data_IF_261366979303
#
_entry.id   IF_261366979303
#
_cell.length_a   1.000
_cell.length_b   1.000
_cell.length_c   1.000
_cell.angle_alpha   90.00
_cell.angle_beta   90.00
_cell.angle_gamma   90.00
#
_symmetry.space_group_name_H-M   'P 1'
#
loop_
_entity.id
_entity.type
_entity.pdbx_description
1 polymer ?
#
# COMPACT_ATOMS: atom_id res chain seq x y z
N UNK A 1 2.10 29.30 88.89
CA UNK A 1 3.37 29.64 88.94
C UNK A 1 4.00 29.84 88.07
N UNK A 2 4.50 30.21 86.50
CA UNK A 2 4.61 31.71 86.79
C UNK A 2 4.49 32.22 85.44
N UNK A 3 3.88 33.49 84.36
CA UNK A 3 4.06 33.80 83.48
C UNK A 3 5.47 34.45 83.64
N UNK A 4 5.89 34.61 82.56
CA UNK A 4 6.12 35.97 82.17
C UNK A 4 6.22 36.44 81.01
N UNK A 5 5.88 37.47 80.36
CA UNK A 5 5.44 37.64 78.70
C UNK A 5 6.77 38.42 78.44
N UNK A 6 7.70 38.45 77.32
CA UNK A 6 7.59 39.72 76.35
C UNK A 6 7.81 39.84 75.00
N UNK A 7 6.43 40.62 74.95
CA UNK A 7 6.52 40.72 73.26
C UNK A 7 8.20 41.34 72.85
N UNK A 8 7.93 41.40 71.11
CA UNK A 8 8.44 42.65 69.95
C UNK A 8 8.10 41.75 68.86
N UNK A 9 7.73 42.53 68.12
CA UNK A 9 7.64 43.30 67.14
C UNK A 9 7.64 42.25 65.55
N UNK A 10 6.44 42.47 64.90
CA UNK A 10 6.30 42.18 63.41
C UNK A 10 7.83 42.62 62.45
N UNK A 11 7.14 41.94 61.84
CA UNK A 11 7.73 42.30 60.10
C UNK A 11 6.90 41.68 59.21
N UNK A 12 5.75 42.00 58.58
CA UNK A 12 5.73 41.32 57.59
C UNK A 12 6.22 40.69 56.01
N UNK A 13 6.47 39.86 55.99
CA UNK A 13 6.49 39.23 54.67
C UNK A 13 5.30 39.33 53.58
N UNK A 14 5.37 39.80 52.38
CA UNK A 14 4.20 39.17 51.39
C UNK A 14 3.82 37.72 51.48
N UNK A 15 2.72 37.55 51.37
CA UNK A 15 1.95 36.56 51.47
C UNK A 15 2.03 36.16 49.78
N UNK A 16 3.05 35.40 49.50
CA UNK A 16 2.98 34.78 47.96
C UNK A 16 1.51 34.21 47.77
N UNK A 17 0.71 34.77 46.88
CA UNK A 17 -0.56 34.24 46.52
C UNK A 17 -0.14 32.93 45.82
N UNK A 18 -0.93 31.96 46.11
CA UNK A 18 -0.59 30.47 45.82
C UNK A 18 -1.13 30.52 44.68
N UNK A 19 -0.42 30.74 43.23
CA UNK A 19 -1.31 30.59 42.10
C UNK A 19 -1.66 29.24 41.35
N UNK A 20 -2.67 29.17 41.63
CA UNK A 20 -3.24 27.90 41.44
C UNK A 20 -2.09 27.37 39.94
N UNK A 21 -1.29 26.57 39.80
CA UNK A 21 -0.91 25.95 38.15
C UNK A 21 -2.05 25.50 38.16
N UNK A 22 -2.79 26.52 36.93
CA UNK A 22 -3.63 25.81 36.04
C UNK A 22 -2.81 25.02 35.14
N UNK A 23 -3.03 23.34 35.51
CA UNK A 23 -2.83 22.24 34.53
C UNK A 23 -2.86 22.69 33.13
N UNK A 24 -1.32 23.03 31.54
CA UNK A 24 -1.62 23.74 30.56
C UNK A 24 -2.85 22.51 30.17
N UNK A 25 -3.50 23.04 29.46
CA UNK A 25 -4.72 22.03 28.77
C UNK A 25 -4.65 21.15 28.26
N UNK A 26 -4.48 20.09 27.57
CA UNK A 26 -4.03 18.77 27.34
C UNK A 26 -4.17 19.33 25.87
N UNK A 27 -3.25 18.91 25.31
CA UNK A 27 -3.52 19.52 23.72
C UNK A 27 -4.42 18.56 22.93
N UNK A 28 -5.20 18.60 22.39
CA UNK A 28 -5.64 17.91 21.49
C UNK A 28 -4.95 17.01 20.71
N UNK A 29 -5.32 15.62 21.36
CA UNK A 29 -5.10 14.20 21.37
C UNK A 29 -4.48 13.96 20.40
N UNK A 30 -3.45 13.87 19.37
CA UNK A 30 -3.10 13.49 18.00
C UNK A 30 -3.58 12.16 17.67
N UNK A 31 -4.56 12.26 16.29
CA UNK A 31 -4.80 11.01 16.11
C UNK A 31 -3.88 9.94 15.59
N UNK A 32 -4.52 9.08 16.17
CA UNK A 32 -3.60 7.14 16.28
C UNK A 32 -3.03 7.31 14.94
N UNK A 33 -2.26 7.35 14.01
CA UNK A 33 -1.65 6.93 13.02
C UNK A 33 -2.17 5.76 12.69
N UNK A 34 -2.02 4.36 13.49
CA UNK A 34 -2.33 3.35 12.74
C UNK A 34 -4.11 3.05 12.89
N UNK A 35 -4.79 3.97 12.78
CA UNK A 35 -6.12 4.32 12.24
C UNK A 35 -6.06 4.92 11.22
N UNK A 36 -5.15 5.58 10.78
CA UNK A 36 -5.04 6.69 9.39
C UNK A 36 -4.98 4.93 8.17
N UNK A 37 -5.64 4.76 7.44
CA UNK A 37 -5.85 3.86 6.47
C UNK A 37 -4.89 4.85 5.25
N UNK A 38 -4.34 3.66 4.15
CA UNK A 38 -3.57 4.26 3.09
C UNK A 38 -4.38 4.35 2.17
N UNK A 39 -4.47 5.46 1.82
CA UNK A 39 -5.00 6.72 0.35
C UNK A 39 -5.00 5.72 -0.70
N UNK A 40 -6.42 5.11 -1.59
CA UNK A 40 -6.42 4.14 -2.70
C UNK A 40 -6.21 4.92 -3.79
N UNK A 41 -6.51 6.27 -3.82
CA UNK A 41 -6.57 7.32 -5.13
C UNK A 41 -4.71 7.42 -5.36
N UNK A 42 -3.96 6.37 -5.56
CA UNK A 42 -2.74 5.97 -5.60
C UNK A 42 -2.39 4.45 -6.57
N UNK A 43 -1.49 4.66 -7.28
CA UNK A 43 -0.91 3.27 -8.11
C UNK A 43 -0.44 1.85 -7.15
N UNK A 44 -0.92 0.79 -6.61
CA UNK A 44 -0.30 0.03 -5.70
C UNK A 44 0.01 -1.40 -6.53
N UNK A 45 1.29 -1.76 -6.40
CA UNK A 45 1.81 -3.22 -6.78
C UNK A 45 1.19 -4.04 -5.63
N UNK A 46 0.19 -5.08 -6.80
CA UNK A 46 -0.90 -6.23 -5.88
C UNK A 46 -0.63 -7.33 -6.88
N UNK A 47 0.88 -7.59 -7.39
CA UNK A 47 1.25 -8.71 -7.68
C UNK A 47 2.78 -8.51 -8.31
N UNK A 48 3.55 -9.84 -8.31
CA UNK A 48 4.67 -9.37 -9.53
C UNK A 48 3.93 -9.75 -10.28
N UNK A 49 4.58 -9.68 -11.59
CA UNK A 49 3.93 -9.50 -13.40
C UNK A 49 3.66 -10.93 -13.70
N UNK A 50 5.39 -11.86 -12.86
CA UNK A 50 5.23 -13.49 -13.70
C UNK A 50 4.21 -14.12 -13.34
N UNK A 51 4.03 -13.54 -11.66
CA UNK A 51 2.95 -14.56 -10.98
C UNK A 51 1.52 -14.78 -11.94
N UNK A 52 0.80 -13.44 -12.38
CA UNK A 52 -0.26 -13.34 -13.55
C UNK A 52 -0.28 -14.20 -14.73
N UNK A 53 0.39 -15.62 -15.01
CA UNK A 53 0.30 -16.02 -15.86
C UNK A 53 -0.25 -15.82 -17.45
N UNK A 54 0.36 -16.30 -18.72
CA UNK A 54 -0.80 -16.34 -19.78
C UNK A 54 -2.04 -16.91 -19.22
N UNK A 55 -2.74 -16.96 -19.65
CA UNK A 55 -4.20 -17.41 -20.08
C UNK A 55 -4.81 -17.87 -18.34
N UNK A 56 -4.40 -16.99 -17.11
CA UNK A 56 -4.37 -17.08 -15.75
C UNK A 56 -5.00 -16.12 -15.19
N UNK A 57 -5.56 -17.02 -14.29
CA UNK A 57 -6.38 -15.92 -12.67
C UNK A 57 -5.12 -15.95 -11.79
N UNK A 58 -4.98 -14.51 -11.11
CA UNK A 58 -4.68 -14.74 -9.64
C UNK A 58 -5.41 -13.73 -9.11
N UNK A 59 -5.54 -14.39 -7.27
CA UNK A 59 -6.03 -13.62 -6.63
C UNK A 59 -5.34 -12.71 -5.76
N UNK A 60 -5.40 -11.49 -5.90
CA UNK A 60 -5.51 -10.22 -4.96
C UNK A 60 -6.11 -9.26 -3.99
N UNK A 61 -5.83 -8.53 -3.38
CA UNK A 61 -6.57 -7.93 -2.62
C UNK A 61 -5.80 -6.22 -2.10
N UNK A 62 -6.59 -5.55 -1.90
CA UNK A 62 -5.94 -4.28 -1.06
C UNK A 62 -6.99 -3.91 -0.48
N UNK A 63 -6.43 -3.53 0.95
CA UNK A 63 -7.07 -3.31 1.85
C UNK A 63 -8.91 -4.02 1.98
N UNK A 64 -8.76 -5.39 2.10
CA UNK A 64 -9.63 -6.07 2.48
C UNK A 64 -11.03 -6.15 1.36
N UNK A 65 -10.15 -5.52 -0.16
CA UNK A 65 -10.94 -5.61 -1.58
C UNK A 65 -10.60 -6.40 -1.79
N UNK A 66 -11.16 -7.83 -2.45
CA UNK A 66 -10.29 -8.73 -2.98
C UNK A 66 -10.81 -8.54 -4.75
N UNK A 67 -9.70 -8.95 -5.45
CA UNK A 67 -9.32 -8.36 -7.16
C UNK A 67 -8.87 -9.69 -7.85
N UNK A 68 -9.82 -9.72 -8.16
CA UNK A 68 -9.38 -11.22 -9.45
C UNK A 68 -8.52 -10.70 -10.98
N UNK A 69 -7.47 -10.46 -10.67
CA UNK A 69 -6.04 -10.03 -11.61
C UNK A 69 -6.46 -11.50 -12.92
N UNK A 70 -6.32 -10.82 -14.50
CA UNK A 70 -6.61 -11.93 -15.13
C UNK A 70 -5.38 -11.81 -16.05
N UNK A 71 -4.43 -12.59 -17.46
CA UNK A 71 -3.90 -12.16 -18.39
C UNK A 71 -4.43 -12.81 -19.39
N UNK A 72 -4.81 -12.21 -20.28
CA UNK A 72 -5.12 -12.11 -21.71
C UNK A 72 -4.89 -13.39 -22.93
N UNK A 73 -4.91 -13.85 -23.75
CA UNK A 73 -4.48 -14.52 -24.77
C UNK A 73 -3.23 -13.44 -25.32
N UNK A 74 -3.46 -12.32 -26.01
CA UNK A 74 -2.92 -10.82 -26.03
C UNK A 74 -1.65 -11.01 -24.86
N UNK A 75 -1.92 -11.03 -23.70
CA UNK A 75 -0.37 -10.81 -22.98
C UNK A 75 -1.23 -9.70 -21.79
N UNK A 76 -2.29 -8.92 -22.68
CA UNK A 76 -2.60 -7.71 -21.56
C UNK A 76 -3.33 -8.27 -20.13
N UNK A 77 -3.00 -7.25 -18.93
CA UNK A 77 -3.65 -7.79 -17.49
C UNK A 77 -4.64 -6.67 -16.99
N UNK A 78 -5.69 -7.65 -16.85
CA UNK A 78 -7.00 -7.02 -16.12
C UNK A 78 -7.03 -6.67 -14.93
N UNK A 79 -7.73 -5.98 -14.22
CA UNK A 79 -8.38 -6.47 -12.81
C UNK A 79 -9.23 -6.29 -12.35
N UNK A 80 -10.58 -7.14 -11.98
CA UNK A 80 -11.80 -7.15 -11.71
C UNK A 80 -12.02 -7.50 -10.18
N UNK A 81 -12.68 -7.11 -9.66
CA UNK A 81 -13.65 -6.93 -8.57
C UNK A 81 -13.86 -8.73 -8.50
N UNK A 82 -13.27 -9.66 -7.37
CA UNK A 82 -13.16 -11.03 -6.93
C UNK A 82 -14.48 -11.45 -6.91
N UNK A 83 -15.68 -11.48 -7.23
CA UNK A 83 -16.79 -11.79 -7.02
C UNK A 83 -17.95 -11.86 -8.07
N UNK A 84 -18.48 -12.58 -8.39
CA UNK A 84 -19.08 -12.98 -9.46
C UNK A 84 -20.54 -12.40 -9.36
N UNK A 85 -21.13 -11.60 -10.27
CA UNK A 85 -22.53 -11.04 -10.25
C UNK A 85 -23.66 -11.59 -9.89
N UNK A 86 -23.37 -13.04 -10.45
CA UNK A 86 -23.98 -14.00 -10.04
C UNK A 86 -24.67 -14.46 -8.82
N UNK A 87 -23.61 -15.02 -8.11
CA UNK A 87 -23.45 -15.76 -6.73
C UNK A 87 -22.41 -15.46 -6.07
N UNK A 88 -21.86 -14.15 -6.28
CA UNK A 88 -20.57 -14.06 -5.66
C UNK A 88 -18.92 -14.68 -5.78
N UNK A 89 -19.36 -16.14 -5.83
CA UNK A 89 -18.11 -16.83 -6.08
C UNK A 89 -16.88 -16.34 -6.81
N UNK A 90 -15.73 -16.30 -6.20
CA UNK A 90 -14.04 -15.32 -6.60
C UNK A 90 -14.36 -15.45 -8.33
N UNK A 91 -14.29 -14.97 -9.01
CA UNK A 91 -13.71 -14.69 -10.25
C UNK A 91 -12.33 -14.97 -10.47
N UNK A 92 -11.31 -15.22 -9.89
CA UNK A 92 -10.02 -15.64 -9.31
C UNK A 92 -10.31 -16.93 -9.75
N UNK A 93 -11.00 -17.78 -9.50
CA UNK A 93 -11.82 -19.43 -9.36
C UNK A 93 -11.67 -19.79 -10.95
N UNK A 94 -11.49 -18.58 -11.47
CA UNK A 94 -12.71 -18.87 -13.22
C UNK A 94 -11.47 -18.97 -14.39
N UNK A 95 -11.63 -19.50 -15.42
CA UNK A 95 -11.00 -19.70 -17.00
C UNK A 95 -10.69 -18.29 -17.60
N UNK A 96 -9.74 -18.04 -17.57
CA UNK A 96 -9.49 -16.85 -19.18
C UNK A 96 -9.49 -17.76 -20.63
N UNK A 97 -10.48 -17.20 -21.31
CA UNK A 97 -10.54 -17.31 -22.32
C UNK A 97 -10.73 -16.27 -23.18
N UNK A 98 -9.61 -16.19 -24.49
CA UNK A 98 -9.35 -15.09 -24.95
C UNK A 98 -8.86 -13.88 -24.27
N UNK A 99 -10.04 -12.96 -24.06
CA UNK A 99 -9.59 -11.58 -23.19
C UNK A 99 -10.55 -11.71 -22.23
N UNK A 100 -11.39 -12.87 -22.31
CA UNK A 100 -12.40 -12.91 -21.18
C UNK A 100 -12.20 -13.54 -20.34
N UNK A 101 -12.83 -12.94 -19.20
CA UNK A 101 -12.23 -14.04 -17.75
C UNK A 101 -13.99 -15.17 -17.49
N UNK A 102 -14.26 -16.48 -17.30
CA UNK A 102 -15.18 -17.05 -17.34
C UNK A 102 -15.11 -17.82 -16.11
N UNK A 103 -16.51 -17.28 -15.04
CA UNK A 103 -16.77 -17.32 -13.98
C UNK A 103 -16.95 -19.25 -13.75
N UNK A 104 -16.34 -20.20 -13.09
CA UNK A 104 -16.32 -21.42 -12.59
C UNK A 104 -17.50 -22.15 -12.24
N UNK A 105 -18.47 -21.19 -11.94
CA UNK A 105 -19.89 -21.75 -11.64
C UNK A 105 -20.86 -22.23 -12.45
N UNK A 106 -21.41 -20.53 -13.40
CA UNK A 106 -22.15 -21.15 -14.27
C UNK A 106 -21.68 -20.61 -15.49
N UNK A 107 -20.60 -20.02 -15.54
CA UNK A 107 -19.91 -19.84 -16.95
C UNK A 107 -19.86 -18.46 -17.85
N UNK A 108 -20.74 -17.14 -16.89
CA UNK A 108 -20.48 -16.11 -16.76
C UNK A 108 -19.07 -15.32 -17.66
N UNK A 109 -19.41 -15.01 -18.86
CA UNK A 109 -18.53 -14.84 -19.01
C UNK A 109 -17.92 -12.37 -18.78
N UNK A 110 -16.58 -12.25 -18.41
CA UNK A 110 -16.62 -11.06 -18.21
C UNK A 110 -15.37 -10.65 -18.67
N UNK A 111 -15.39 -9.40 -19.75
CA UNK A 111 -14.52 -8.33 -20.16
C UNK A 111 -13.38 -7.80 -19.23
N UNK A 112 -12.77 -7.21 -19.77
CA UNK A 112 -11.33 -6.35 -18.86
C UNK A 112 -12.21 -5.22 -18.24
N UNK A 113 -13.34 -4.64 -18.62
CA UNK A 113 -13.80 -3.29 -17.91
C UNK A 113 -15.22 -4.01 -16.71
N UNK A 114 -15.12 -5.43 -16.68
CA UNK A 114 -16.04 -6.01 -16.06
C UNK A 114 -17.32 -5.96 -16.43
N UNK A 115 -17.63 -5.63 -17.52
CA UNK A 115 -19.32 -5.86 -18.27
C UNK A 115 -19.20 -7.38 -18.81
N UNK A 116 -20.48 -7.99 -18.27
CA UNK A 116 -20.80 -9.17 -18.83
C UNK A 116 -20.64 -9.22 -20.21
N UNK A 117 -19.92 -10.11 -20.71
CA UNK A 117 -19.82 -10.42 -22.32
C UNK A 117 -20.90 -11.73 -23.26
N UNK A 118 -20.94 -12.46 -21.97
CA UNK A 118 -21.58 -13.58 -22.26
C UNK A 118 -22.66 -14.47 -21.24
N UNK A 119 -23.44 -14.73 -20.95
CA UNK A 119 -24.42 -15.64 -20.04
C UNK A 119 -24.94 -17.05 -20.90
N UNK A 120 -24.14 -18.48 -21.01
CA UNK A 120 -24.45 -19.25 -21.60
C UNK A 120 -25.81 -19.75 -22.22
N UNK A 121 -26.58 -19.78 -21.14
CA UNK A 121 -28.05 -20.17 -21.08
C UNK A 121 -28.66 -19.16 -21.52
N UNK A 122 -28.70 -17.74 -22.10
CA UNK A 122 -29.48 -17.07 -22.29
C UNK A 122 -29.64 -16.98 -23.98
N UNK A 123 -30.54 -16.53 -24.52
CA UNK A 123 -30.38 -16.66 -25.70
C UNK A 123 -29.30 -15.43 -26.24
N UNK A 124 -28.97 -14.95 -27.30
CA UNK A 124 -28.50 -13.47 -28.32
C UNK A 124 -29.28 -12.45 -28.33
N UNK A 125 -29.80 -11.31 -27.52
CA UNK A 125 -30.17 -10.40 -27.81
C UNK A 125 -31.15 -10.43 -26.97
N UNK A 126 -31.53 -10.76 -25.97
CA UNK A 126 -32.15 -10.93 -24.06
C UNK A 126 -31.96 -9.14 -24.09
N UNK A 127 -32.73 -8.65 -23.20
CA UNK A 127 -32.43 -7.45 -22.83
C UNK A 127 -31.16 -7.12 -21.82
N UNK A 128 -30.77 -6.05 -21.58
CA UNK A 128 -29.40 -5.35 -21.17
C UNK A 128 -28.75 -6.45 -20.22
N UNK A 129 -27.62 -7.68 -20.44
CA UNK A 129 -27.22 -8.04 -19.59
C UNK A 129 -26.91 -7.11 -17.77
N UNK A 130 -26.96 -7.83 -17.00
CA UNK A 130 -26.69 -6.77 -15.73
C UNK A 130 -25.26 -6.34 -15.84
N UNK A 131 -25.51 -5.07 -14.58
CA UNK A 131 -24.07 -4.37 -14.89
C UNK A 131 -22.61 -5.11 -14.93
N UNK A 132 -22.66 -6.13 -14.42
CA UNK A 132 -21.39 -6.79 -14.40
C UNK A 132 -20.83 -6.61 -12.25
N UNK A 133 -19.25 -6.47 -12.74
CA UNK A 133 -18.53 -6.45 -11.57
C UNK A 133 -17.36 -4.94 -12.12
N UNK A 134 -16.94 -4.75 -10.78
CA UNK A 134 -16.48 -3.82 -10.83
C UNK A 134 -14.94 -3.65 -11.48
N UNK A 135 -14.03 -2.92 -12.04
CA UNK A 135 -13.11 -3.46 -13.04
C UNK A 135 -12.49 -2.14 -12.33
N UNK A 136 -10.90 -1.98 -12.14
CA UNK A 136 -9.67 -1.32 -11.62
C UNK A 136 -9.20 -0.71 -13.13
N UNK A 137 -8.68 0.16 -12.88
CA UNK A 137 -7.73 0.54 -13.93
C UNK A 137 -6.41 -0.42 -13.28
N UNK A 138 -5.45 -0.65 -14.34
CA UNK A 138 -4.19 -1.61 -13.99
C UNK A 138 -3.39 -1.17 -15.23
N UNK A 139 -1.98 -1.22 -14.38
CA UNK A 139 -0.60 -1.08 -15.30
C UNK A 139 0.31 -2.08 -15.30
N UNK A 140 1.03 -2.58 -16.00
CA UNK A 140 1.89 -3.42 -15.54
C UNK A 140 3.13 -2.68 -16.01
N UNK A 141 3.85 -2.58 -15.06
CA UNK A 141 5.16 -2.10 -14.78
C UNK A 141 6.31 -2.32 -13.71
N UNK A 142 8.00 -2.34 -14.37
CA UNK A 142 9.21 -2.50 -13.10
C UNK A 142 8.83 -3.77 -12.81
N UNK A 143 8.14 -4.92 -14.01
CA UNK A 143 7.97 -6.27 -13.35
C UNK A 143 6.77 -6.19 -12.50
N UNK A 144 5.87 -5.68 -12.14
CA UNK A 144 4.58 -5.66 -10.76
C UNK A 144 3.37 -5.02 -12.03
N UNK A 145 2.52 -5.84 -11.42
CA UNK A 145 0.83 -5.03 -11.85
C UNK A 145 0.60 -4.52 -10.50
N UNK A 146 0.14 -3.10 -10.95
CA UNK A 146 -0.35 -2.20 -10.48
C UNK A 146 -1.61 -1.45 -10.74
N UNK A 147 -2.22 -1.77 -9.15
CA UNK A 147 -3.89 -1.11 -9.64
C UNK A 147 -3.83 -0.26 -8.89
N UNK A 148 -5.02 0.87 -9.16
CA UNK A 148 -5.21 2.29 -8.78
C UNK A 148 -6.87 1.64 -8.13
N UNK A 149 -6.68 1.30 -6.40
CA UNK A 149 -7.92 0.93 -5.91
C UNK A 149 -8.72 2.09 -6.12
N UNK A 150 -8.73 3.24 -6.10
CA UNK A 150 -9.43 4.56 -5.44
C UNK A 150 -10.44 4.92 -6.71
N UNK A 151 -10.99 5.88 -7.19
CA UNK A 151 -11.74 6.41 -8.12
C UNK A 151 -10.74 6.27 -9.62
N UNK A 152 -11.25 5.72 -10.42
CA UNK A 152 -10.60 5.60 -11.08
C UNK A 152 -10.82 6.67 -12.34
N UNK A 153 -11.24 7.98 -12.35
CA UNK A 153 -11.35 8.53 -12.46
C UNK A 153 -9.93 9.81 -12.40
N UNK A 154 -9.38 9.45 -11.63
CA UNK A 154 -7.89 10.00 -11.06
C UNK A 154 -6.77 9.33 -11.61
N UNK A 155 -7.19 7.92 -12.03
CA UNK A 155 -5.70 7.30 -12.04
C UNK A 155 -5.25 7.45 -13.99
N UNK A 156 -5.46 8.66 -14.77
CA UNK A 156 -5.36 9.11 -15.44
C UNK A 156 -4.21 10.29 -15.28
N UNK A 157 -4.74 10.73 -14.09
CA UNK A 157 -3.64 11.74 -13.90
C UNK A 157 -2.46 11.35 -12.53
N UNK A 158 -2.50 10.53 -12.02
CA UNK A 158 -1.77 10.23 -10.77
C UNK A 158 -0.80 9.36 -11.96
N UNK A 159 0.55 9.30 -11.68
CA UNK A 159 1.81 9.01 -12.30
C UNK A 159 2.16 7.68 -11.39
N UNK A 160 2.75 6.67 -12.26
CA UNK A 160 3.46 5.44 -11.28
C UNK A 160 4.71 5.90 -11.19
N UNK A 161 4.93 5.81 -10.58
CA UNK A 161 6.74 6.33 -9.29
C UNK A 161 7.69 6.57 -10.51
N UNK A 162 8.29 7.19 -10.38
CA UNK A 162 9.78 7.21 -12.01
C UNK A 162 10.83 6.66 -11.08
N UNK A 163 11.32 5.46 -11.66
CA UNK A 163 12.36 4.56 -10.89
C UNK A 163 13.55 4.42 -12.55
N UNK A 164 13.81 5.69 -12.09
CA UNK A 164 15.74 5.68 -13.02
C UNK A 164 16.72 4.82 -13.31
N UNK A 165 17.09 3.85 -12.00
CA UNK A 165 17.35 3.28 -11.99
C UNK A 165 17.32 1.67 -12.43
N UNK A 166 15.49 1.70 -12.58
CA UNK A 166 15.59 0.31 -13.18
C UNK A 166 15.31 0.15 -14.39
N UNK A 167 15.33 1.23 -15.32
CA UNK A 167 15.64 1.52 -16.61
C UNK A 167 17.10 1.81 -17.40
N UNK A 168 17.77 1.84 -15.96
CA UNK A 168 19.14 1.60 -16.27
C UNK A 168 20.04 0.62 -16.51
N UNK A 169 20.51 0.34 -17.45
CA UNK A 169 21.40 -0.87 -18.37
C UNK A 169 22.68 -1.81 -17.33
N UNK A 170 23.15 -0.23 -16.12
CA UNK A 170 23.86 -0.56 -15.41
C UNK A 170 23.82 -0.83 -14.22
N UNK A 171 22.57 -1.24 -14.18
CA UNK A 171 21.67 -1.79 -12.97
C UNK A 171 21.32 -2.82 -12.81
N UNK A 172 21.47 -3.87 -11.84
CA UNK A 172 20.59 -4.87 -11.71
C UNK A 172 19.83 -4.73 -10.75
N UNK A 173 18.32 -5.21 -11.24
CA UNK A 173 17.13 -5.51 -9.47
C UNK A 173 16.77 -6.78 -8.97
N UNK A 174 16.93 -6.65 -7.68
CA UNK A 174 16.40 -7.88 -6.75
C UNK A 174 15.05 -7.23 -6.56
N UNK A 175 14.13 -7.79 -7.03
CA UNK A 175 12.29 -8.04 -6.90
C UNK A 175 12.04 -8.42 -4.83
N UNK A 176 11.53 -7.77 -3.80
CA UNK A 176 11.17 -8.62 -2.93
C UNK A 176 10.12 -8.33 -2.74
N UNK A 177 8.77 -9.42 -2.43
CA UNK A 177 7.28 -9.63 -2.39
C UNK A 177 6.90 -10.35 -1.11
N UNK A 178 6.99 -9.71 0.31
CA UNK A 178 6.86 -10.21 1.50
C UNK A 178 5.37 -9.91 2.23
N UNK A 179 4.44 -10.47 2.81
CA UNK A 179 3.82 -10.27 3.61
C UNK A 179 4.29 -9.99 4.96
N UNK A 180 4.11 -8.85 5.49
CA UNK A 180 4.10 -8.52 7.29
C UNK A 180 3.03 -7.52 7.57
N UNK A 181 2.86 -8.48 8.92
CA UNK A 181 1.47 -8.39 10.23
C UNK A 181 2.41 -6.77 10.95
N UNK A 182 1.97 -6.48 9.91
CA UNK A 182 1.43 -4.81 11.08
C UNK A 182 1.04 -4.23 9.91
N UNK A 183 0.46 -3.07 10.16
CA UNK A 183 0.12 -1.20 9.34
C UNK A 183 1.10 -0.87 8.85
N UNK A 184 0.53 -0.41 7.86
CA UNK A 184 1.83 0.24 6.67
C UNK A 184 3.12 0.77 7.64
N UNK A 185 2.21 1.67 7.73
CA UNK A 185 3.00 2.68 8.54
C UNK A 185 4.26 1.91 9.27
N UNK A 186 4.47 0.95 10.38
CA UNK A 186 5.14 0.67 10.68
C UNK A 186 6.18 0.67 10.16
N UNK A 187 6.19 0.24 8.55
CA UNK A 187 7.31 0.01 7.78
C UNK A 187 7.89 1.49 7.46
N UNK A 188 7.18 2.08 7.67
CA UNK A 188 7.55 3.71 6.92
C UNK A 188 8.93 4.64 8.29
N UNK A 189 8.11 4.30 9.36
CA UNK A 189 9.04 4.46 10.48
C UNK A 189 10.11 3.71 10.76
N UNK A 190 10.14 2.77 10.77
CA UNK A 190 11.38 1.93 10.43
C UNK A 190 12.27 2.01 9.45
N UNK A 191 11.81 1.93 7.98
CA UNK A 191 12.92 2.03 7.54
C UNK A 191 13.50 3.80 7.25
N UNK A 192 12.68 4.61 8.21
CA UNK A 192 13.38 6.02 8.08
C UNK A 192 14.64 6.51 9.10
N UNK A 193 13.51 5.38 10.11
CA UNK A 193 14.95 5.93 11.83
C UNK A 193 15.96 5.12 11.57
N UNK A 194 17.26 5.46 10.90
CA UNK A 194 18.12 5.18 11.18
C UNK A 194 19.05 4.64 12.71
N UNK A 195 18.17 4.87 13.85
CA UNK A 195 18.69 4.94 14.70
C UNK A 195 18.49 3.49 15.29
N UNK A 196 17.79 2.54 14.65
CA UNK A 196 17.65 1.16 14.52
C UNK A 196 18.50 0.22 14.28
N UNK A 197 19.83 0.97 13.86
CA UNK A 197 20.85 0.20 13.84
C UNK A 197 21.67 -1.16 14.93
N UNK A 198 21.35 -0.16 15.93
CA UNK A 198 21.24 -1.49 17.08
C UNK A 198 20.72 -2.88 16.97
N UNK A 199 19.49 -2.95 16.11
CA UNK A 199 18.99 -4.32 15.61
C UNK A 199 20.06 -4.86 14.81
N UNK A 200 20.25 -4.25 13.67
CA UNK A 200 21.19 -5.31 12.97
C UNK A 200 22.56 -5.46 13.64
N UNK A 201 23.20 -4.76 14.39
CA UNK A 201 24.33 -4.81 15.55
C UNK A 201 25.15 -6.42 14.66
N UNK A 202 24.34 -7.26 14.78
CA UNK A 202 24.79 -8.59 14.02
C UNK A 202 25.43 -9.19 12.67
N UNK A 203 24.81 -8.12 11.76
CA UNK A 203 24.22 -8.25 10.16
C UNK A 203 25.25 -7.04 9.65
N UNK A 204 25.15 -6.02 10.27
CA UNK A 204 25.81 -4.57 9.44
C UNK A 204 26.85 -4.17 9.99
N UNK A 205 27.56 -4.54 11.02
CA UNK A 205 28.30 -4.44 12.59
C UNK A 205 27.94 -3.05 13.16
N UNK A 206 29.25 -2.70 13.78
CA UNK A 206 29.24 -0.95 14.19
C UNK A 206 29.16 -0.17 13.59
N UNK A 207 27.97 0.77 12.85
CA UNK A 207 28.37 1.75 11.71
C UNK A 207 27.42 2.41 12.46
N UNK A 208 28.18 3.99 12.79
CA UNK A 208 26.77 5.09 13.64
C UNK A 208 26.09 6.19 12.53
N UNK A 209 25.12 5.80 11.86
CA UNK A 209 24.22 6.77 11.17
C UNK A 209 24.47 8.55 11.89
N UNK A 210 25.01 9.38 11.46
CA UNK A 210 24.93 10.70 11.51
C UNK A 210 23.65 11.13 10.69
N UNK A 211 22.54 11.93 11.10
CA UNK A 211 21.47 12.92 10.32
C UNK A 211 22.26 14.52 10.03
N UNK A 212 22.51 14.29 8.90
CA UNK A 212 23.18 15.27 8.36
C UNK A 212 21.90 16.73 8.12
N UNK A 213 20.64 16.31 7.93
CA UNK A 213 19.72 17.04 7.95
C UNK A 213 18.66 16.62 7.12
N UNK A 214 17.38 17.15 7.22
CA UNK A 214 15.95 16.42 6.54
C UNK A 214 14.95 17.98 6.31
N UNK A 215 14.60 17.70 5.03
CA UNK A 215 13.26 18.28 4.53
C UNK A 215 12.04 17.70 5.08
N UNK A 216 11.04 18.54 5.08
CA UNK A 216 10.13 17.94 5.16
C UNK A 216 8.78 19.12 3.96
N UNK A 217 7.70 18.55 4.10
CA UNK A 217 6.53 18.57 2.60
C UNK A 217 5.43 18.25 3.02
N UNK A 218 4.15 18.61 2.26
CA UNK A 218 2.70 18.06 2.77
C UNK A 218 2.48 16.57 2.03
N UNK A 219 3.54 16.15 0.94
CA UNK A 219 3.58 14.53 0.63
C UNK A 219 4.65 14.32 1.01
N UNK A 220 6.05 14.45 1.72
CA UNK A 220 6.91 14.15 1.63
C UNK A 220 7.37 14.17 2.78
N UNK A 221 9.13 13.07 3.04
CA UNK A 221 10.07 13.65 4.39
C UNK A 221 11.20 13.24 3.31
N UNK A 222 12.42 13.79 3.71
CA UNK A 222 13.46 13.07 3.07
C UNK A 222 14.56 13.35 4.07
N UNK A 223 15.25 12.54 4.45
CA UNK A 223 16.72 12.47 5.41
C UNK A 223 17.97 11.86 4.41
N UNK A 224 19.25 12.89 5.26
CA UNK A 224 20.22 12.44 4.36
C UNK A 224 21.26 12.10 5.71
N UNK A 225 21.66 10.95 5.43
CA UNK A 225 22.29 10.33 6.51
C UNK A 225 23.77 10.02 6.12
N UNK A 226 24.73 9.92 6.99
CA UNK A 226 26.23 10.01 6.63
C UNK A 226 26.65 8.66 7.85
N UNK A 227 26.62 7.77 6.91
CA UNK A 227 27.20 6.16 7.46
C UNK A 227 28.86 5.93 7.78
N UNK A 228 29.32 6.13 9.04
CA UNK A 228 30.66 6.41 9.64
C UNK A 228 30.74 4.95 10.78
N UNK A 229 32.01 4.25 9.86
CA UNK A 229 32.52 3.27 10.39
C UNK A 229 33.02 3.19 11.88
N UNK A 230 32.15 3.20 13.08
CA UNK A 230 32.58 3.17 14.05
C UNK A 230 33.49 2.15 14.88
N UNK A 231 34.81 2.56 14.50
CA UNK A 231 36.36 1.91 14.72
C UNK A 231 36.38 0.48 15.34
N UNK A 232 36.63 -0.55 14.61
CA UNK A 232 36.74 -2.00 15.10
C UNK A 232 37.06 -2.73 13.67
N UNK A 233 37.91 -4.11 13.91
CA UNK A 233 38.29 -4.85 12.95
C UNK A 233 37.02 -5.07 12.65
N UNK A 234 37.43 -4.56 10.44
CA UNK A 234 36.18 -5.11 9.76
C UNK A 234 35.78 -6.37 10.11
N UNK A 235 34.63 -7.20 10.30
CA UNK A 235 34.14 -8.12 10.78
C UNK A 235 34.25 -8.66 9.19
N UNK A 236 35.24 -9.97 9.22
CA UNK A 236 34.85 -10.88 7.82
C UNK A 236 33.80 -11.38 7.07
N UNK A 237 32.84 -11.40 7.71
CA UNK A 237 31.27 -11.33 6.92
C UNK A 237 30.63 -10.09 6.34
N UNK A 238 31.30 -8.99 6.69
CA UNK A 238 30.37 -7.72 6.62
C UNK A 238 31.39 -7.27 4.97
N UNK A 239 32.54 -7.80 4.92
CA UNK A 239 33.42 -7.29 3.81
C UNK A 239 33.19 -7.25 2.28
N UNK A 240 32.16 -8.20 2.44
CA UNK A 240 32.07 -8.21 0.64
C UNK A 240 31.07 -7.37 0.39
N UNK A 241 29.82 -6.82 1.35
CA UNK A 241 29.11 -5.60 0.51
C UNK A 241 29.97 -4.58 0.62
N UNK A 242 31.09 -4.10 1.87
CA UNK A 242 32.03 -2.84 1.48
C UNK A 242 32.86 -3.02 0.52
N UNK A 243 33.45 -4.00 -0.34
CA UNK A 243 34.19 -4.19 -1.09
C UNK A 243 34.04 -2.95 -2.27
N UNK A 244 32.91 -3.14 -2.86
CA UNK A 244 32.41 -2.36 -3.97
C UNK A 244 30.68 -2.00 -3.81
N UNK A 245 30.18 -1.61 -2.71
CA UNK A 245 29.11 -1.20 -2.54
C UNK A 245 28.56 -0.48 -1.59
N UNK A 246 29.28 -0.29 -0.69
CA UNK A 246 29.07 0.98 0.59
C UNK A 246 30.93 0.46 1.48
N UNK A 247 31.58 1.46 0.53
CA UNK A 247 32.95 1.75 1.29
C UNK A 247 34.31 1.16 0.20
N UNK A 248 33.64 1.52 -1.08
CA UNK A 248 35.18 1.37 -1.95
C UNK A 248 35.73 2.71 -2.27
N UNK A 249 35.13 3.80 -2.14
CA UNK A 249 35.86 5.02 -2.29
C UNK A 249 36.43 5.58 -1.47
N UNK A 250 36.99 6.95 -1.00
CA UNK A 250 37.61 7.64 0.10
C UNK A 250 37.12 8.78 0.42
N UNK A 251 35.18 8.49 0.12
CA UNK A 251 34.26 9.58 0.14
C UNK A 251 33.30 8.64 1.51
N UNK A 252 32.76 9.15 2.47
CA UNK A 252 31.89 8.42 3.09
C UNK A 252 30.52 8.82 2.64
N UNK A 253 29.96 7.61 2.53
CA UNK A 253 28.28 7.47 1.57
C UNK A 253 27.43 7.94 2.21
N UNK A 254 27.13 9.10 1.73
CA UNK A 254 25.60 10.11 1.61
C UNK A 254 24.66 8.90 1.64
N UNK A 255 23.40 8.52 2.40
CA UNK A 255 22.23 7.60 2.33
C UNK A 255 21.22 8.99 2.33
N UNK A 256 20.56 8.88 1.62
CA UNK A 256 18.86 9.77 1.20
C UNK A 256 18.22 8.70 1.34
N UNK A 257 17.12 8.91 2.45
CA UNK A 257 15.95 8.33 2.43
C UNK A 257 14.56 9.05 2.23
N UNK A 258 13.81 9.35 1.59
CA UNK A 258 12.65 9.61 1.22
C UNK A 258 11.78 8.80 1.70
N UNK A 259 10.63 9.19 2.35
CA UNK A 259 9.15 8.77 1.93
C UNK A 259 8.25 10.10 1.42
N UNK A 260 8.05 9.20 0.37
CA UNK A 260 7.01 9.95 -0.73
C UNK A 260 5.83 9.60 -1.05
N UNK A 261 4.78 9.99 -0.17
CA UNK A 261 3.60 9.75 -0.25
C UNK A 261 2.90 8.32 -1.38
N UNK A 262 2.52 7.29 -1.33
CA UNK A 262 2.55 6.06 -0.03
C UNK A 262 4.01 5.65 -0.26
N UNK A 263 5.19 5.82 -0.96
CA UNK A 263 5.95 4.68 -1.16
C UNK A 263 7.04 5.44 -0.35
N UNK A 264 8.36 4.70 -0.22
CA UNK A 264 9.30 5.04 0.33
C UNK A 264 10.81 4.56 -0.94
N UNK A 265 11.82 5.59 -0.77
CA UNK A 265 13.37 5.43 -1.38
C UNK A 265 14.62 5.37 -0.27
N UNK A 266 15.35 4.62 -0.66
CA UNK A 266 16.46 4.69 0.10
C UNK A 266 17.40 4.73 -1.06
N UNK A 267 18.31 5.88 -1.16
CA UNK A 267 19.31 6.01 -2.08
C UNK A 267 20.76 6.12 -1.79
N UNK A 268 21.72 5.34 -2.09
CA UNK A 268 23.10 5.74 -1.94
C UNK A 268 23.77 6.35 -3.17
N UNK A 269 23.95 7.78 -3.09
CA UNK A 269 24.66 8.96 -4.46
C UNK A 269 25.77 9.22 -3.96
N UNK A 270 26.99 8.85 -4.17
CA UNK A 270 28.07 9.46 -4.99
C UNK A 270 27.90 10.77 -5.51
N UNK A 271 28.78 11.58 -4.95
CA UNK A 271 28.73 12.82 -4.92
C UNK A 271 29.48 13.59 -6.41
N UNK A 272 29.48 12.41 -7.53
CA UNK A 272 29.84 12.80 -9.11
C UNK A 272 28.90 11.80 -9.63
N UNK A 273 27.94 10.94 -8.98
CA UNK A 273 27.10 10.05 -10.08
C UNK A 273 25.68 10.81 -10.13
N UNK A 274 25.26 10.55 -11.66
CA UNK A 274 24.07 10.79 -12.08
C UNK A 274 23.14 10.09 -11.68
N UNK A 275 23.69 8.56 -11.18
CA UNK A 275 22.71 7.55 -10.68
C UNK A 275 23.19 7.04 -9.35
N UNK A 276 22.60 6.51 -8.45
CA UNK A 276 23.13 5.80 -7.38
C UNK A 276 23.60 4.79 -7.91
N UNK A 277 24.99 4.29 -6.67
CA UNK A 277 25.27 3.10 -6.65
C UNK A 277 24.10 2.03 -6.02
N UNK A 278 23.01 2.21 -5.27
CA UNK A 278 22.23 1.79 -4.72
C UNK A 278 21.03 2.18 -4.56
N UNK A 279 19.81 1.53 -4.90
CA UNK A 279 18.74 2.71 -5.20
C UNK A 279 17.43 1.53 -4.46
N UNK A 280 16.58 1.73 -3.63
CA UNK A 280 15.82 0.65 -3.12
C UNK A 280 14.50 1.49 -3.24
N UNK A 281 13.55 1.10 -3.89
CA UNK A 281 12.44 1.57 -4.23
C UNK A 281 10.82 0.63 -3.63
N UNK A 282 9.76 1.17 -2.16
CA UNK A 282 9.33 0.01 -1.86
C UNK A 282 7.62 0.57 -1.38
N UNK A 283 6.68 -0.14 -1.61
CA UNK A 283 5.30 0.00 -1.24
C UNK A 283 5.23 -0.81 -0.46
N UNK A 284 4.31 -0.61 0.70
CA UNK A 284 3.56 -1.08 1.90
C UNK A 284 2.17 -1.29 1.68
N UNK A 285 1.56 -2.52 0.66
CA UNK A 285 0.26 -2.87 0.49
C UNK A 285 -0.40 -3.35 1.39
N UNK A 286 -1.73 -2.58 2.18
CA UNK A 286 -2.36 -3.28 2.85
C UNK A 286 -3.38 -4.22 2.14
N UNK A 287 -3.44 -5.26 3.13
CA UNK A 287 -4.04 -7.20 2.19
C UNK A 287 -5.31 -6.95 3.14
N UNK A 288 -5.52 -6.98 4.56
CA UNK A 288 -7.02 -6.70 5.15
C UNK A 288 -7.56 -5.19 5.51
N UNK A 289 -9.04 -5.67 5.86
CA UNK A 289 -9.87 -4.30 5.90
C UNK A 289 -9.00 -3.74 6.96
N UNK A 290 -8.64 -4.09 8.16
CA UNK A 290 -8.15 -3.24 9.15
C UNK A 290 -6.52 -2.69 9.35
N UNK A 291 -6.38 -3.02 7.95
CA UNK A 291 -4.66 -2.67 7.11
C UNK A 291 -3.92 -2.84 8.33
N UNK A 292 -4.10 -4.41 9.18
CA UNK A 292 -3.07 -5.07 10.21
C UNK A 292 -1.73 -6.04 9.38
N UNK A 293 -2.20 -6.30 8.23
CA UNK A 293 -1.03 -6.80 7.72
C UNK A 293 -0.79 -6.14 6.00
N UNK A 294 0.34 -6.45 5.62
CA UNK A 294 0.32 -5.25 4.97
C UNK A 294 1.84 -6.36 3.97
N UNK A 295 1.26 -6.05 2.47
CA UNK A 295 3.04 -6.79 1.63
C UNK A 295 3.60 -5.99 1.28
N UNK A 296 4.43 -6.17 1.06
CA UNK A 296 5.57 -5.42 1.07
C UNK A 296 6.23 -5.85 -0.44
N UNK A 297 5.92 -4.76 -1.13
CA UNK A 297 7.25 -4.57 -2.62
C UNK A 297 8.09 -3.92 -2.74
N UNK A 298 9.36 -4.34 -2.81
CA UNK A 298 10.46 -3.89 -3.05
C UNK A 298 11.05 -4.20 -4.08
N UNK A 299 11.83 -2.97 -4.72
CA UNK A 299 12.80 -2.95 -5.71
C UNK A 299 14.08 -2.54 -5.23
N UNK A 300 15.24 -3.61 -5.65
CA UNK A 300 16.52 -3.21 -4.61
C UNK A 300 17.29 -3.32 -6.36
N UNK A 301 18.06 -2.05 -6.48
CA UNK A 301 18.61 -1.50 -7.64
C UNK A 301 19.68 -1.49 -7.29
N UNK A 302 21.05 -1.75 -8.00
CA UNK A 302 22.64 -2.05 -7.48
C UNK A 302 23.07 -1.60 -8.58
N UNK A 303 23.97 -1.26 -8.55
CA UNK A 303 24.87 -0.63 -10.11
C UNK A 303 25.91 -1.62 -10.23
N UNK A 304 25.95 -2.19 -11.27
CA UNK A 304 26.91 -2.98 -11.73
C UNK A 304 28.37 -2.62 -11.09
N UNK A 305 29.20 -3.44 -10.79
CA UNK A 305 30.67 -2.73 -11.11
C UNK A 305 31.20 -3.37 -11.88
N UNK A 306 32.68 -2.32 -12.40
CA UNK A 306 33.28 -2.29 -13.60
C UNK A 306 33.76 -3.82 -13.74
N UNK A 307 33.91 -4.77 -12.79
CA UNK A 307 34.52 -5.74 -12.92
C UNK A 307 33.25 -6.92 -13.89
N UNK A 308 33.38 -7.55 -14.91
CA UNK A 308 32.40 -7.99 -15.77
C UNK A 308 32.38 -9.72 -14.92
N UNK A 309 31.10 -9.54 -13.83
CA UNK A 309 30.93 -10.83 -13.67
C UNK A 309 30.69 -10.83 -11.58
N UNK A 310 31.52 -10.07 -10.70
CA UNK A 310 31.98 -9.76 -9.87
C UNK A 310 30.18 -10.00 -9.01
N UNK A 311 29.36 -9.05 -9.81
CA UNK A 311 27.53 -9.07 -9.36
C UNK A 311 27.00 -10.26 -9.29
N UNK A 312 27.33 -11.23 -10.36
CA UNK A 312 26.73 -12.62 -10.62
C UNK A 312 27.38 -13.42 -9.10
N UNK A 313 28.60 -13.32 -9.13
CA UNK A 313 29.30 -13.69 -7.85
C UNK A 313 28.92 -13.86 -6.79
N UNK A 314 28.84 -12.36 -6.28
CA UNK A 314 28.13 -11.68 -4.85
C UNK A 314 26.75 -11.89 -4.73
N UNK A 315 25.98 -11.96 -5.82
CA UNK A 315 24.34 -12.48 -5.29
C UNK A 315 23.31 -13.10 -4.61
N UNK A 316 24.02 -14.20 -4.28
CA UNK A 316 23.41 -15.43 -3.36
C UNK A 316 23.76 -14.29 -1.96
N UNK A 317 24.91 -14.11 -2.17
CA UNK A 317 25.48 -13.25 -0.16
C UNK A 317 24.89 -12.12 -0.17
N UNK A 318 24.36 -11.11 -1.25
CA UNK A 318 23.66 -9.51 -1.23
C UNK A 318 22.23 -9.93 -0.82
N UNK A 319 21.72 -11.21 -1.45
CA UNK A 319 20.49 -11.79 -1.06
C UNK A 319 20.36 -12.53 0.27
N UNK A 320 21.17 -13.17 0.82
CA UNK A 320 21.12 -14.08 2.07
C UNK A 320 21.58 -12.43 3.03
N UNK A 321 22.24 -11.34 3.01
CA UNK A 321 22.12 -10.23 3.82
C UNK A 321 20.49 -9.72 3.76
N UNK A 322 20.59 -9.24 2.88
CA UNK A 322 18.97 -8.12 2.71
C UNK A 322 17.91 -9.24 3.46
N UNK A 323 17.78 -10.52 2.98
CA UNK A 323 17.16 -11.05 3.63
C UNK A 323 16.86 -11.04 5.05
N UNK A 324 18.12 -11.43 5.82
CA UNK A 324 18.39 -11.01 7.21
C UNK A 324 17.92 -9.96 8.04
N UNK A 325 18.37 -8.71 7.29
CA UNK A 325 18.28 -7.38 7.12
C UNK A 325 16.20 -7.21 7.99
N UNK A 326 16.03 -7.61 6.76
CA UNK A 326 13.90 -7.71 6.46
C UNK A 326 13.98 -8.11 7.78
N UNK A 327 14.52 -9.75 7.70
CA UNK A 327 13.86 -10.80 8.87
C UNK A 327 13.62 -9.79 10.51
N UNK A 328 14.87 -9.12 10.54
CA UNK A 328 14.99 -8.38 11.84
C UNK A 328 13.86 -7.41 11.83
N UNK A 329 13.85 -6.35 10.79
CA UNK A 329 12.98 -5.33 10.32
C UNK A 329 11.19 -5.95 10.91
N UNK A 330 11.19 -7.15 10.38
CA UNK A 330 9.83 -7.73 10.42
C UNK A 330 9.97 -7.97 11.32
N UNK A 331 10.90 -8.43 12.71
CA UNK A 331 10.46 -8.92 13.93
C UNK A 331 10.07 -8.03 14.72
N UNK A 332 11.27 -6.67 14.63
CA UNK A 332 10.52 -5.60 15.09
C UNK A 332 8.92 -4.92 14.75
N UNK A 333 8.64 -4.61 14.25
CA UNK A 333 7.51 -4.14 13.26
C UNK A 333 6.35 -4.69 13.47
N UNK A 334 6.55 -6.40 13.42
CA UNK A 334 5.15 -6.89 13.87
C UNK A 334 5.00 -7.07 15.75
N UNK A 335 6.05 -6.96 15.96
CA UNK A 335 6.26 -6.88 17.83
C UNK A 335 5.36 -5.45 18.62
N UNK A 336 5.74 -4.63 17.70
CA UNK A 336 5.45 -3.36 17.87
C UNK A 336 3.42 -3.16 17.67
N UNK A 337 3.40 -3.76 16.51
CA UNK A 337 1.49 -3.94 15.85
C UNK A 337 1.12 -4.80 17.29
N UNK A 338 1.79 -6.02 17.17
CA UNK A 338 1.05 -7.00 18.52
C UNK A 338 0.91 -6.15 19.95
N UNK A 339 2.25 -4.82 20.34
CA UNK A 339 1.99 -4.56 21.23
C UNK A 339 0.51 -3.17 21.37
N UNK A 340 0.49 -2.80 20.08
CA UNK A 340 -0.83 -1.63 20.14
C UNK A 340 -1.48 -2.21 19.83
N UNK A 341 -2.26 -3.52 19.53
CA UNK A 341 -3.22 -4.78 19.26
C UNK A 341 -3.81 -4.58 21.34
N UNK A 342 -2.41 -4.88 21.87
CA UNK A 342 -3.00 -5.61 23.52
C UNK A 342 -2.89 -3.94 23.97
N UNK A 343 -2.55 -2.88 23.39
CA UNK A 343 -2.73 -1.76 24.30
C UNK A 343 -4.26 -1.05 23.68
N UNK A 344 -4.80 -1.22 22.70
CA UNK A 344 -5.94 -0.83 21.80
C UNK A 344 -5.44 0.31 21.19
N UNK A 345 -4.65 1.34 21.62
CA UNK A 345 -3.95 2.69 20.64
C UNK A 345 -2.62 2.79 21.11
N UNK A 346 -2.46 4.05 20.15
CA UNK A 346 -0.54 3.59 19.94
C UNK A 346 -0.21 5.27 21.37
N UNK A 347 0.69 3.85 22.38
CA UNK A 347 1.10 4.46 23.34
C UNK A 347 2.89 5.07 23.12
N UNK A 348 2.93 4.75 21.98
CA UNK A 348 4.42 5.49 21.74
C UNK A 348 4.68 7.05 22.26
N UNK A 349 6.13 6.93 23.02
CA UNK A 349 6.76 8.31 23.10
C UNK A 349 7.26 8.56 21.90
N UNK A 350 6.89 9.28 20.37
CA UNK A 350 7.99 9.47 19.82
C UNK A 350 8.42 10.58 19.70
N UNK A 351 10.13 10.88 20.32
CA UNK A 351 10.95 12.10 19.97
C UNK A 351 11.81 12.86 19.23
N UNK A 352 11.84 11.77 18.04
CA UNK A 352 12.72 11.91 16.65
C UNK A 352 11.94 12.75 16.06
N UNK A 353 12.09 14.13 15.76
CA UNK A 353 11.44 14.72 14.73
C UNK A 353 11.30 14.62 13.50
N UNK A 354 12.04 13.85 13.30
CA UNK A 354 12.47 13.28 11.89
C UNK A 354 10.96 12.33 11.61
N UNK A 355 10.59 11.69 12.83
CA UNK A 355 9.71 10.40 12.74
C UNK A 355 8.33 10.94 13.09
N UNK A 356 8.47 11.98 13.48
CA UNK A 356 6.96 13.19 14.52
C UNK A 356 6.68 13.18 12.60
N UNK A 357 7.13 13.69 11.75
CA UNK A 357 6.71 14.53 10.68
C UNK A 357 6.55 13.27 9.98
N UNK A 358 7.39 12.36 9.32
CA UNK A 358 6.79 10.96 8.71
C UNK A 358 5.24 10.74 9.25
N UNK A 359 5.69 10.64 10.40
CA UNK A 359 3.51 10.45 11.15
C UNK A 359 2.81 11.36 10.64
N UNK A 360 2.99 13.18 10.55
CA UNK A 360 2.18 13.50 10.18
C UNK A 360 1.83 13.26 8.70
N UNK A 361 3.09 13.02 7.95
CA UNK A 361 2.35 13.39 6.13
C UNK A 361 1.81 11.93 6.12
N UNK A 362 2.13 10.70 6.70
CA UNK A 362 1.25 9.57 6.83
C UNK A 362 -0.05 9.99 7.20
N UNK A 363 -0.83 10.55 8.07
CA UNK A 363 -2.00 10.95 8.64
C UNK A 363 -2.75 11.89 8.12
N UNK A 364 -1.74 12.90 7.47
CA UNK A 364 -2.46 13.88 6.53
C UNK A 364 -2.99 13.59 5.09
N UNK A 365 -2.54 12.39 4.74
CA UNK A 365 -2.52 11.46 3.18
C UNK A 365 -3.08 10.72 3.35
N UNK A 366 -3.45 10.03 4.14
CA UNK A 366 -4.33 8.88 4.41
C UNK A 366 -5.71 8.99 4.58
N UNK A 367 -6.48 7.79 4.62
CA UNK A 367 -8.05 8.20 4.58
C UNK A 367 -8.14 7.33 6.33
N UNK A 368 -9.84 7.49 6.59
CA UNK A 368 -10.02 7.05 7.45
C UNK A 368 -10.36 5.40 7.59
N UNK A 369 -9.65 4.27 8.47
CA UNK A 369 -10.12 2.61 8.20
C UNK A 369 -11.49 2.65 7.83
N UNK A 370 -12.13 2.33 7.00
CA UNK A 370 -13.33 1.85 6.98
C UNK A 370 -14.08 0.65 7.98
N UNK A 371 -14.46 0.51 8.91
CA UNK A 371 -15.27 -0.21 9.64
C UNK A 371 -16.06 -1.46 8.92
N UNK A 372 -15.57 -2.98 8.96
CA UNK A 372 -16.60 -3.41 7.96
C UNK A 372 -17.62 -3.41 7.76
N UNK A 373 -18.24 -3.20 8.22
CA UNK A 373 -19.75 -2.86 8.37
C UNK A 373 -20.28 -1.55 7.34
N UNK A 374 -19.54 -0.34 7.57
CA UNK A 374 -19.74 0.31 6.26
C UNK A 374 -19.68 0.30 4.69
N UNK A 375 -18.77 -0.65 4.45
CA UNK A 375 -18.95 -1.96 2.90
C UNK A 375 -19.91 -2.18 2.78
N UNK A 376 -20.68 -2.66 3.78
CA UNK A 376 -22.12 -3.27 3.54
C UNK A 376 -23.10 -2.18 3.10
N UNK A 377 -22.96 -1.00 3.84
CA UNK A 377 -23.74 0.18 3.40
C UNK A 377 -23.59 1.02 2.29
N UNK A 378 -22.81 1.12 2.13
CA UNK A 378 -22.45 1.99 0.64
C UNK A 378 -22.75 1.42 -0.55
N UNK A 379 -23.22 0.22 -0.57
CA UNK A 379 -23.72 -0.93 -1.94
C UNK A 379 -24.93 -0.17 -2.03
N UNK A 380 -25.11 0.14 -0.83
CA UNK A 380 -27.07 0.78 -1.14
C UNK A 380 -26.86 2.22 -1.86
N UNK A 381 -26.06 3.13 -1.48
CA UNK A 381 -25.99 4.27 -1.95
C UNK A 381 -26.32 4.56 -3.79
N UNK A 382 -26.24 3.64 -4.63
CA UNK A 382 -26.80 3.56 -5.89
C UNK A 382 -28.50 3.19 -6.17
N UNK A 383 -29.08 3.86 -4.97
CA UNK A 383 -30.56 3.68 -5.30
C UNK A 383 -31.25 5.05 -4.70
N UNK A 384 -31.55 6.06 -5.41
CA UNK A 384 -31.92 6.93 -5.65
C UNK A 384 -32.02 7.94 -6.91
N UNK A 385 -32.36 7.60 -8.27
CA UNK A 385 -32.76 8.59 -8.86
C UNK A 385 -34.47 8.25 -8.58
N UNK A 386 -34.73 9.87 -8.44
CA UNK A 386 -35.97 10.40 -8.21
C UNK A 386 -37.11 9.41 -9.28
N UNK A 387 -38.25 8.91 -9.27
CA UNK A 387 -39.27 8.09 -10.20
C UNK A 387 -40.33 9.36 -9.61
N UNK A 388 -40.23 10.68 -10.24
CA UNK A 388 -41.32 11.10 -10.79
C UNK A 388 -42.69 10.64 -11.23
N UNK A 389 -43.51 10.17 -10.22
CA UNK A 389 -44.93 9.32 -10.72
C UNK A 389 -45.71 10.06 -11.84
N UNK A 390 -45.84 9.42 -12.69
CA UNK A 390 -46.95 9.56 -12.90
C UNK A 390 -48.02 8.29 -12.92
N UNK A 391 -49.48 8.92 -12.18
CA UNK A 391 -50.45 7.72 -11.91
C UNK A 391 -50.91 7.51 -13.31
N UNK A 392 -52.03 6.44 -13.06
CA UNK A 392 -52.78 6.11 -14.32
C UNK A 392 -54.12 6.44 -14.30
N UNK A 393 -54.99 6.75 -15.53
CA UNK A 393 -56.00 7.11 -15.20
C UNK A 393 -56.68 5.92 -15.86
N UNK A 394 -57.67 5.08 -15.34
CA UNK A 394 -58.86 4.50 -15.71
C UNK A 394 -60.04 5.45 -16.49
N UNK A 395 -61.16 5.05 -16.90
CA UNK A 395 -61.28 4.14 -17.63
C UNK A 395 -62.40 4.95 -18.87
N UNK A 396 -62.67 4.03 -20.14
CA UNK A 396 -64.20 3.67 -20.62
C UNK A 396 -64.48 3.16 -21.62
N UNK A 397 -65.14 1.95 -22.17
CA UNK A 397 -65.83 1.24 -22.91
C UNK A 397 -65.89 1.31 -24.29
N UNK A 398 -66.17 0.51 -25.07
CA UNK A 398 -67.30 0.55 -26.63
C UNK A 398 -66.31 0.43 -27.66
N UNK A 399 -66.62 -0.84 -28.61
CA UNK A 399 -66.00 -1.15 -29.36
C UNK A 399 -66.46 -2.31 -30.14
N UNK A 400 -67.71 -3.16 -30.76
CA UNK A 400 -68.16 -4.46 -30.54
C UNK A 400 -67.10 -4.83 -32.31
N UNK A 401 -67.25 -6.19 -32.59
CA UNK A 401 -67.04 -6.98 -33.44
C UNK A 401 -65.68 -7.52 -34.14
N UNK A 402 -64.60 -8.09 -35.16
CA UNK A 402 -65.42 -9.18 -35.18
C UNK A 402 -64.34 -10.70 -35.35
N UNK A 403 -65.24 -12.16 -35.59
CA UNK A 403 -64.76 -13.04 -35.84
C UNK A 403 -64.35 -13.72 -37.39
N UNK A 404 -63.18 -14.09 -37.48
CA UNK A 404 -63.02 -14.59 -38.56
C UNK A 404 -61.67 -16.03 -38.18
N UNK A 405 -62.41 -17.48 -37.88
CA UNK A 405 -61.74 -18.31 -37.90
C UNK A 405 -61.33 -18.85 -39.27
N UNK A 406 -60.37 -19.42 -39.44
CA UNK A 406 -60.08 -20.37 -40.96
C UNK A 406 -58.60 -20.87 -40.90
N UNK A 407 -58.47 -21.91 -39.76
CA UNK A 407 -58.10 -23.21 -40.23
C UNK A 407 -56.80 -23.43 -41.50
N UNK A 408 -56.13 -24.31 -40.87
CA UNK A 408 -55.21 -25.36 -41.73
C UNK A 408 -54.70 -25.55 -43.19
N UNK A 409 -53.35 -25.64 -43.74
CA UNK A 409 -53.28 -27.18 -44.25
C UNK A 409 -51.53 -27.32 -44.16
N UNK A 410 -51.31 -28.40 -44.15
CA UNK A 410 -50.22 -28.90 -44.31
C UNK A 410 -49.36 -28.89 -45.17
N UNK A 411 -47.75 -28.74 -45.61
CA UNK A 411 -46.96 -29.49 -45.89
C UNK A 411 -45.09 -29.12 -45.37
N UNK A 412 -44.32 -30.49 -45.54
CA UNK A 412 -43.28 -30.03 -45.41
C UNK A 412 -43.49 -31.81 -46.84
N UNK A 413 -42.51 -32.46 -47.36
CA UNK A 413 -40.49 -31.44 -47.45
C UNK A 413 -40.16 -31.79 -48.69
N UNK A 414 -38.56 -30.83 -48.98
CA UNK A 414 -37.42 -31.31 -49.22
C UNK A 414 -36.85 -30.68 -48.81
#
# INVERSE_FOLDING_TARGET
MTETQSAQDGTGGPRIANERHVAPSPAPAVADLRRTGINPDFWYPVSVSGSVRKNSTFAATFAGERIALYRGGSGAVYALEDRCAHRQVPLSMGVVEGESLRCCYHAWAYRGNGRISQIPYLPKGVDRPPRGVRAYPVREAYGLVFVFPGDPEKAAETPLPDLPAFASSEHRTMTFSRTVQCHYSFMHENLLDMNHQFLHRGVIGRIRPELLGYDTGPHSVEARYLFTPAGGKKDRGAGLLSAEGIGGGESPDVITIRTEYPYQTLQALPEKAELPAFSLWVAYVPEDAEQRTNHVYGLLMIRKPSVPGALRLAWPLIRRFTERVFAEDRRAVESEQRAWDEQGSDWNQEVFPLILDVRKVLRSNGVPIRPRADLCAASTLCGNATQTGGAPRAADENGTEAVADADADKKRPE
#
